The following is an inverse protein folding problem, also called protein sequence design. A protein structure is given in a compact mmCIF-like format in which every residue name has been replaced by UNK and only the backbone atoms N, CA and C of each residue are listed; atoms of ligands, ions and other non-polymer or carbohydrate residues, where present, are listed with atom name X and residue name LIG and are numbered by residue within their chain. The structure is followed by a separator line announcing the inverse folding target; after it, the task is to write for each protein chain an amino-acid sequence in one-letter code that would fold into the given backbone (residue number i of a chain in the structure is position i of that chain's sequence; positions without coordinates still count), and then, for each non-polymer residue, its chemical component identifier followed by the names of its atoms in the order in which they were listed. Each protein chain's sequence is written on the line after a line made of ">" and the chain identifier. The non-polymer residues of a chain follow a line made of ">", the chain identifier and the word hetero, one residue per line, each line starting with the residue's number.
data_IF_431702637727
#
_entry.id   IF_431702637727
#
_cell.length_a   1.000
_cell.length_b   1.000
_cell.length_c   1.000
_cell.angle_alpha   90.00
_cell.angle_beta   90.00
_cell.angle_gamma   90.00
#
_symmetry.space_group_name_H-M   'P 1'
#
loop_
_entity.id
_entity.type
_entity.pdbx_description
1 polymer ?
#
# COMPACT_ATOMS: atom_id res chain seq x y z
N UNK A 1 46.27 -49.25 17.25
CA UNK A 1 45.01 -49.79 16.54
C UNK A 1 44.21 -49.45 16.18
N UNK A 2 43.60 -48.74 14.77
CA UNK A 2 42.71 -48.17 14.28
C UNK A 2 41.66 -49.41 13.36
N UNK A 3 40.50 -49.05 12.39
CA UNK A 3 39.63 -48.09 12.89
C UNK A 3 38.28 -48.77 12.29
N UNK A 4 37.25 -48.04 11.97
CA UNK A 4 36.75 -46.58 11.16
C UNK A 4 35.49 -46.64 11.62
N UNK A 5 35.13 -44.97 11.71
CA UNK A 5 33.45 -44.08 12.01
C UNK A 5 32.10 -44.30 10.96
N UNK A 6 32.09 -43.24 11.38
CA UNK A 6 30.37 -43.14 10.76
C UNK A 6 29.89 -41.81 11.49
N UNK A 7 29.90 -40.17 11.22
CA UNK A 7 29.47 -39.65 10.12
C UNK A 7 27.54 -39.52 10.74
N UNK A 8 27.61 -38.27 11.15
CA UNK A 8 25.90 -37.71 10.85
C UNK A 8 26.87 -36.23 10.95
N UNK A 9 27.32 -35.23 9.77
CA UNK A 9 26.81 -34.12 9.85
C UNK A 9 25.22 -33.47 9.10
N UNK A 10 24.79 -32.69 9.78
CA UNK A 10 23.48 -32.88 9.39
C UNK A 10 23.33 -31.42 8.52
N UNK A 11 24.04 -32.07 7.13
CA UNK A 11 24.10 -31.15 6.02
C UNK A 11 22.41 -30.86 5.84
N UNK A 12 22.09 -29.60 5.62
CA UNK A 12 20.85 -28.70 5.12
C UNK A 12 21.43 -28.54 4.11
N UNK A 13 21.11 -29.78 3.16
CA UNK A 13 21.02 -29.42 1.65
C UNK A 13 19.45 -28.78 1.58
N UNK A 14 19.23 -27.55 0.80
CA UNK A 14 18.23 -26.78 0.12
C UNK A 14 18.31 -27.70 -1.21
N UNK A 15 17.17 -28.66 -1.19
CA UNK A 15 16.49 -28.94 -3.04
C UNK A 15 16.01 -27.93 -3.23
N UNK A 16 16.83 -27.32 -4.14
CA UNK A 16 16.19 -26.27 -5.24
C UNK A 16 15.40 -26.60 -6.42
N UNK A 17 14.02 -27.30 -5.62
CA UNK A 17 13.23 -27.75 -6.67
C UNK A 17 12.81 -26.75 -7.76
N UNK A 18 13.36 -26.25 -8.72
CA UNK A 18 13.24 -25.49 -10.01
C UNK A 18 11.55 -25.96 -10.54
N UNK A 19 10.40 -25.31 -9.99
CA UNK A 19 9.06 -25.06 -10.80
C UNK A 19 9.11 -23.94 -11.20
N UNK A 20 9.88 -23.29 -12.36
CA UNK A 20 9.36 -22.10 -12.69
C UNK A 20 8.32 -22.61 -13.76
N UNK A 21 6.54 -22.87 -13.58
CA UNK A 21 5.62 -22.58 -14.36
C UNK A 21 5.37 -21.16 -14.91
N UNK A 22 6.10 -20.90 -16.13
CA UNK A 22 5.44 -20.13 -17.14
C UNK A 22 3.88 -20.05 -17.72
N UNK A 23 3.45 -18.93 -16.84
CA UNK A 23 1.82 -19.03 -17.09
C UNK A 23 1.26 -17.70 -17.84
N UNK A 24 1.53 -16.95 -18.36
CA UNK A 24 0.76 -15.45 -18.67
C UNK A 24 -0.03 -15.00 -17.91
N UNK A 25 0.69 -13.79 -17.63
CA UNK A 25 0.30 -12.56 -17.50
C UNK A 25 0.55 -11.07 -18.58
N UNK A 26 -0.31 -11.75 -19.59
CA UNK A 26 -0.62 -10.77 -20.49
C UNK A 26 -2.62 -9.66 -20.17
N UNK A 27 -2.04 -9.05 -18.78
CA UNK A 27 -3.31 -8.14 -19.04
C UNK A 27 -3.25 -7.79 -17.66
N UNK A 28 -1.03 -6.93 -17.39
CA UNK A 28 -0.94 -5.74 -16.47
C UNK A 28 -1.05 -4.63 -17.32
N UNK A 29 -2.09 -4.09 -17.44
CA UNK A 29 -2.11 -2.63 -17.82
C UNK A 29 -2.00 -1.57 -16.78
N UNK A 30 -1.17 -0.35 -16.98
CA UNK A 30 -1.71 0.97 -16.58
C UNK A 30 -1.75 1.30 -15.11
N UNK A 31 -1.63 0.38 -13.95
CA UNK A 31 -1.53 0.47 -12.76
C UNK A 31 -0.51 0.40 -11.75
N UNK A 32 0.94 -0.26 -12.55
CA UNK A 32 1.63 -1.01 -11.82
C UNK A 32 3.02 0.03 -10.85
N UNK A 33 2.15 1.23 -10.63
CA UNK A 33 3.31 2.02 -9.79
C UNK A 33 2.79 2.03 -8.41
N UNK A 34 1.95 1.24 -7.95
CA UNK A 34 1.46 1.11 -6.48
C UNK A 34 2.25 -0.12 -5.58
N UNK A 35 2.72 -0.93 -6.48
CA UNK A 35 3.84 -2.44 -5.78
C UNK A 35 4.81 -1.95 -5.22
N UNK A 36 5.36 -0.34 -4.15
CA UNK A 36 6.77 -0.69 -3.83
C UNK A 36 7.01 -2.29 -3.60
N UNK A 37 7.77 -2.94 -4.01
CA UNK A 37 8.73 -3.88 -3.71
C UNK A 37 9.34 -3.91 -2.27
N UNK A 38 8.50 -3.90 -1.02
CA UNK A 38 9.12 -3.80 0.39
C UNK A 38 10.90 -4.06 0.30
N UNK A 39 10.88 -5.04 -0.33
CA UNK A 39 12.58 -5.66 -0.57
C UNK A 39 13.40 -4.90 -1.14
N UNK A 40 12.79 -4.42 -2.13
CA UNK A 40 13.92 -3.31 -3.69
C UNK A 40 14.23 -2.22 -2.22
N UNK A 41 12.66 -1.36 -1.59
CA UNK A 41 13.28 -0.44 -0.91
C UNK A 41 14.16 -0.55 -0.02
N UNK A 42 13.79 -1.66 1.00
CA UNK A 42 15.06 -2.01 2.05
C UNK A 42 15.86 -1.80 1.72
N UNK A 43 16.44 -2.80 0.69
CA UNK A 43 17.84 -2.69 0.22
C UNK A 43 17.85 -1.44 -0.51
N UNK A 44 17.80 -0.83 -1.28
CA UNK A 44 18.31 0.48 -1.64
C UNK A 44 17.73 1.47 -0.47
N UNK A 45 17.22 1.53 0.50
CA UNK A 45 18.01 2.04 1.87
C UNK A 45 19.26 2.04 2.75
N UNK A 46 19.39 0.81 3.06
CA UNK A 46 20.50 -0.04 3.42
C UNK A 46 21.57 0.49 2.64
N UNK A 47 21.34 0.26 1.36
CA UNK A 47 22.95 0.56 0.21
C UNK A 47 23.06 2.14 0.27
N UNK A 48 22.10 2.91 0.58
CA UNK A 48 22.64 4.31 0.77
C UNK A 48 23.07 4.89 1.71
N UNK A 49 22.60 4.01 3.12
CA UNK A 49 23.22 4.12 4.24
C UNK A 49 24.41 4.00 4.39
N UNK A 50 24.72 2.66 3.95
CA UNK A 50 26.22 2.63 4.66
C UNK A 50 26.95 3.07 3.18
N UNK A 51 26.93 3.75 2.33
CA UNK A 51 27.77 4.09 0.96
C UNK A 51 27.94 6.04 1.65
N UNK A 52 26.88 6.33 2.76
CA UNK A 52 26.60 7.56 3.40
C UNK A 52 27.88 7.32 4.25
N UNK A 53 28.25 6.24 4.52
CA UNK A 53 29.62 6.00 5.65
C UNK A 53 29.32 6.06 7.48
N UNK A 54 27.78 5.80 7.24
CA UNK A 54 27.26 5.83 8.47
C UNK A 54 27.42 4.36 8.82
N UNK A 55 28.54 4.02 9.97
CA UNK A 55 28.53 2.31 10.06
C UNK A 55 27.79 2.10 11.88
N UNK A 56 27.06 2.95 11.79
CA UNK A 56 26.01 2.62 13.36
C UNK A 56 25.80 1.45 13.38
N UNK A 57 25.29 0.56 11.90
CA UNK A 57 24.24 -0.52 12.06
C UNK A 57 25.36 -1.55 12.50
N UNK A 58 26.57 -1.62 12.04
CA UNK A 58 28.02 -2.67 11.87
C UNK A 58 28.59 -2.54 13.64
N UNK A 59 28.86 -1.11 14.26
CA UNK A 59 28.61 -1.23 15.58
C UNK A 59 27.44 -1.63 16.47
N UNK A 60 26.21 -1.34 15.97
CA UNK A 60 25.21 -2.15 16.51
C UNK A 60 25.41 -4.00 16.58
N UNK A 61 25.73 -4.06 15.50
CA UNK A 61 25.85 -5.99 15.48
C UNK A 61 26.78 -6.23 16.10
N UNK A 62 27.97 -5.54 16.22
CA UNK A 62 29.14 -5.69 17.45
C UNK A 62 28.61 -5.96 18.58
N UNK A 63 28.10 -4.37 19.19
CA UNK A 63 27.43 -4.46 20.49
C UNK A 63 26.79 -5.45 21.13
N UNK A 64 26.03 -5.97 20.03
CA UNK A 64 24.69 -6.94 20.15
C UNK A 64 25.37 -8.28 20.46
N UNK A 65 25.97 -8.90 19.48
CA UNK A 65 27.02 -10.47 19.67
C UNK A 65 28.01 -10.29 20.83
N UNK A 66 28.10 -9.14 21.08
CA UNK A 66 29.52 -8.81 22.44
C UNK A 66 28.54 -9.17 23.41
N UNK A 67 27.01 -8.59 23.55
CA UNK A 67 26.07 -8.90 24.49
C UNK A 67 25.51 -10.14 24.66
N UNK A 68 25.09 -10.80 23.60
CA UNK A 68 24.88 -12.17 23.12
C UNK A 68 26.14 -13.33 24.17
N UNK A 69 27.13 -12.58 23.58
CA UNK A 69 27.98 -13.75 24.32
C UNK A 69 28.59 -13.55 26.11
N UNK A 70 27.60 -12.31 26.45
CA UNK A 70 28.09 -12.47 27.98
C UNK A 70 26.75 -12.53 28.36
N UNK A 71 25.80 -13.33 27.76
CA UNK A 71 24.20 -13.83 28.03
C UNK A 71 23.75 -12.19 28.95
N UNK A 72 23.56 -11.07 28.42
CA UNK A 72 22.59 -9.71 28.49
C UNK A 72 21.44 -9.89 28.17
N UNK A 73 20.74 -9.56 28.19
CA UNK A 73 19.32 -9.17 27.85
C UNK A 73 19.65 -8.36 26.47
N UNK A 74 19.72 -8.08 25.49
CA UNK A 74 19.38 -7.05 24.33
C UNK A 74 18.35 -6.53 24.88
N UNK A 75 18.21 -5.11 24.98
CA UNK A 75 17.66 -3.84 25.60
C UNK A 75 15.96 -4.39 24.81
N UNK A 76 14.81 -3.46 25.72
CA UNK A 76 13.63 -3.65 24.52
C UNK A 76 13.65 -3.25 23.81
N UNK A 77 12.62 -4.22 22.43
CA UNK A 77 13.02 -4.24 21.14
C UNK A 77 12.55 -2.83 21.00
N UNK A 78 13.28 -2.21 19.63
CA UNK A 78 12.61 -1.12 18.85
C UNK A 78 11.54 -1.29 18.77
N UNK A 79 10.62 -0.13 19.72
CA UNK A 79 9.64 0.06 18.69
C UNK A 79 9.54 0.29 17.41
N UNK A 80 8.27 0.00 17.13
CA UNK A 80 8.01 0.21 15.65
C UNK A 80 7.67 1.54 15.45
N UNK A 81 8.80 2.81 15.00
CA UNK A 81 8.11 3.78 14.74
C UNK A 81 6.78 3.66 13.70
N UNK A 82 5.90 4.14 14.60
CA UNK A 82 4.43 4.49 13.96
C UNK A 82 4.79 5.71 13.03
N UNK A 83 5.00 5.53 11.79
CA UNK A 83 5.29 6.22 10.44
C UNK A 83 4.54 7.34 11.32
N UNK A 84 4.46 8.43 11.50
CA UNK A 84 3.67 10.03 12.20
C UNK A 84 2.55 9.33 10.86
N UNK A 85 1.14 8.88 11.32
CA UNK A 85 0.20 8.82 10.37
C UNK A 85 -0.07 10.42 9.76
N UNK A 86 0.32 10.38 8.38
CA UNK A 86 0.80 11.56 7.51
C UNK A 86 -0.77 12.23 7.98
N UNK A 87 -0.48 13.80 8.78
CA UNK A 87 -1.38 14.22 9.47
C UNK A 87 -3.28 15.38 8.64
N UNK A 88 -2.38 14.54 7.53
CA UNK A 88 -3.70 14.44 6.34
C UNK A 88 -5.07 13.63 6.15
N UNK A 89 -4.95 12.74 6.91
CA UNK A 89 -5.83 11.53 6.90
C UNK A 89 -6.93 12.16 8.23
N UNK A 90 -6.74 13.14 8.81
CA UNK A 90 -7.86 13.61 10.26
C UNK A 90 -8.95 14.58 9.45
N UNK A 91 -8.72 14.84 7.84
CA UNK A 91 -9.43 16.07 7.62
C UNK A 91 -10.93 15.28 6.53
N UNK A 92 -10.25 14.10 5.54
CA UNK A 92 -11.39 13.27 5.09
C UNK A 92 -11.55 12.27 5.76
N UNK A 93 -13.34 12.37 6.40
CA UNK A 93 -14.05 10.87 6.83
C UNK A 93 -13.59 9.57 6.55
N UNK A 94 -13.34 8.65 7.30
CA UNK A 94 -12.78 7.32 7.30
C UNK A 94 -13.94 7.03 6.39
N UNK A 95 -14.01 5.66 4.63
CA UNK A 95 -15.10 5.49 4.70
C UNK A 95 -15.51 4.03 5.43
N UNK A 96 -16.29 4.30 4.69
CA UNK A 96 -17.57 3.37 6.19
C UNK A 96 -17.04 1.93 5.85
N UNK A 97 -17.08 0.84 6.72
CA UNK A 97 -16.42 -0.48 7.27
C UNK A 97 -17.57 -1.07 6.87
N UNK A 98 -17.35 -1.60 5.64
CA UNK A 98 -18.47 -2.44 4.81
C UNK A 98 -18.48 -4.01 5.23
N UNK A 99 -17.83 -4.19 6.63
CA UNK A 99 -17.74 -6.06 6.80
C UNK A 99 -19.24 -5.34 8.10
N UNK A 100 -19.58 -4.35 8.10
CA UNK A 100 -20.78 -4.22 8.88
C UNK A 100 -22.29 -4.02 8.34
N UNK A 101 -21.84 -3.96 6.95
CA UNK A 101 -23.43 -4.15 6.25
C UNK A 101 -23.28 -5.41 5.45
N UNK A 102 -24.87 -5.89 5.98
CA UNK A 102 -25.27 -7.24 5.56
C UNK A 102 -25.41 -7.47 3.98
N UNK A 103 -25.38 -6.92 3.32
CA UNK A 103 -26.14 -7.40 1.78
C UNK A 103 -25.17 -6.39 1.07
N UNK A 104 -24.65 -6.55 -0.29
CA UNK A 104 -23.96 -6.14 -1.29
C UNK A 104 -24.36 -4.86 -1.80
N UNK A 105 -26.39 -4.76 -1.88
CA UNK A 105 -26.41 -3.41 -2.55
C UNK A 105 -26.54 -2.47 -1.31
N UNK A 106 -26.65 -2.78 -0.07
CA UNK A 106 -26.21 -1.95 1.13
C UNK A 106 -25.31 -1.22 0.85
N UNK A 107 -23.68 -2.14 0.93
CA UNK A 107 -22.58 -1.73 0.32
C UNK A 107 -22.37 -0.68 -0.96
N UNK A 108 -22.96 -1.26 -1.88
CA UNK A 108 -22.64 -0.38 -2.77
C UNK A 108 -23.69 1.01 -2.46
N UNK A 109 -24.80 1.38 -1.96
CA UNK A 109 -25.23 2.13 -1.78
C UNK A 109 -24.94 3.36 -0.50
N UNK A 110 -24.24 2.67 -0.04
CA UNK A 110 -23.69 3.80 1.37
C UNK A 110 -22.11 4.25 0.74
N UNK A 111 -21.68 3.38 -0.16
CA UNK A 111 -20.14 3.65 -0.89
C UNK A 111 -20.68 5.02 -2.06
N UNK A 112 -21.64 4.96 -2.33
CA UNK A 112 -21.98 5.90 -3.26
C UNK A 112 -22.51 7.41 -2.20
N UNK A 113 -23.37 7.27 -1.22
CA UNK A 113 -23.50 8.23 -0.41
C UNK A 113 -22.40 9.01 0.16
N UNK A 114 -21.13 8.25 0.31
CA UNK A 114 -19.66 8.88 1.48
C UNK A 114 -19.31 9.46 0.05
N UNK A 115 -19.16 8.88 -1.33
CA UNK A 115 -18.63 9.76 -2.46
C UNK A 115 -19.40 10.65 -2.87
N UNK A 116 -20.49 11.03 -2.37
CA UNK A 116 -21.21 11.98 -2.62
C UNK A 116 -21.30 12.80 -1.69
N UNK A 117 -21.26 12.76 -0.34
CA UNK A 117 -21.17 13.38 1.31
C UNK A 117 -19.98 13.94 1.34
N UNK A 118 -19.00 13.13 0.86
CA UNK A 118 -17.53 13.10 1.47
C UNK A 118 -16.88 13.78 0.23
N UNK A 119 -16.54 13.23 -0.64
CA UNK A 119 -15.28 13.52 -1.45
C UNK A 119 -15.75 14.33 -2.48
N UNK A 120 -16.84 14.46 -3.25
CA UNK A 120 -17.60 15.46 -4.11
C UNK A 120 -17.54 16.64 -3.71
N UNK A 121 -17.75 17.50 -2.66
CA UNK A 121 -17.68 18.62 -2.25
C UNK A 121 -16.32 19.41 -2.17
N UNK A 122 -15.58 17.88 -2.04
CA UNK A 122 -13.29 18.52 -1.75
C UNK A 122 -13.12 18.33 -3.25
N UNK A 123 -13.52 17.52 -3.93
CA UNK A 123 -13.52 17.79 -5.52
C UNK A 123 -13.41 19.09 -6.29
N UNK A 124 -15.19 19.35 -5.81
CA UNK A 124 -15.65 20.73 -6.36
C UNK A 124 -15.07 21.55 -6.01
N UNK A 125 -14.75 22.24 -4.72
CA UNK A 125 -13.91 22.98 -4.07
C UNK A 125 -12.50 22.66 -4.88
N UNK A 126 -11.84 21.82 -4.88
CA UNK A 126 -10.54 21.74 -5.85
C UNK A 126 -10.07 22.26 -7.30
N UNK A 127 -11.59 21.72 -7.84
CA UNK A 127 -11.76 21.84 -9.61
C UNK A 127 -12.44 23.32 -9.23
N UNK A 128 -12.75 24.26 -8.52
CA UNK A 128 -13.37 25.50 -8.56
C UNK A 128 -12.21 26.17 -8.19
N UNK A 129 -11.43 26.16 -7.53
CA UNK A 129 -10.01 27.12 -6.88
C UNK A 129 -9.46 26.18 -7.09
N UNK A 130 -8.43 25.82 -7.74
CA UNK A 130 -7.61 25.10 -7.81
C UNK A 130 -6.17 25.62 -7.20
N UNK A 131 -5.61 25.15 -6.43
CA UNK A 131 -4.29 25.60 -6.09
C UNK A 131 -3.29 26.61 -6.61
N UNK A 132 -3.00 27.62 -6.38
CA UNK A 132 -2.20 28.66 -7.92
C UNK A 132 -0.45 27.95 -7.73
N UNK A 133 -0.33 26.97 -6.77
CA UNK A 133 1.08 26.44 -6.73
C UNK A 133 1.19 24.87 -7.34
N UNK A 134 1.75 24.76 -8.51
CA UNK A 134 2.27 23.76 -8.87
C UNK A 134 2.39 22.30 -8.02
N UNK A 135 3.17 22.68 -6.91
CA UNK A 135 3.46 21.47 -5.99
C UNK A 135 2.49 20.80 -4.67
N UNK A 136 1.36 22.17 -4.78
CA UNK A 136 0.02 21.80 -3.86
C UNK A 136 -1.01 21.58 -4.85
N UNK A 137 -1.21 21.87 -5.95
CA UNK A 137 -1.97 21.48 -6.86
C UNK A 137 -1.87 20.11 -6.93
N UNK A 138 -0.68 19.66 -7.49
CA UNK A 138 -0.28 18.02 -7.63
C UNK A 138 -0.88 17.08 -6.51
N UNK A 139 -0.12 18.14 -5.61
CA UNK A 139 -0.73 17.27 -3.67
C UNK A 139 -1.73 16.67 -3.24
N UNK A 140 -2.65 17.97 -3.45
CA UNK A 140 -4.40 17.72 -3.76
C UNK A 140 -5.27 17.42 -4.58
N UNK A 141 -4.53 16.84 -6.04
CA UNK A 141 -5.03 16.20 -6.92
C UNK A 141 -4.19 14.66 -6.83
N UNK A 142 -3.14 14.58 -5.81
CA UNK A 142 -2.85 13.08 -5.96
C UNK A 142 -3.47 12.64 -4.64
N UNK A 143 -4.09 13.29 -3.78
CA UNK A 143 -4.83 13.15 -2.14
C UNK A 143 -5.88 12.60 -2.37
N UNK A 144 -6.66 13.22 -3.49
CA UNK A 144 -8.16 13.37 -4.01
C UNK A 144 -8.60 11.83 -4.35
N UNK A 145 -7.81 12.06 -5.62
CA UNK A 145 -7.64 10.82 -6.32
C UNK A 145 -7.35 9.83 -5.43
N UNK A 146 -6.04 9.45 -5.07
CA UNK A 146 -5.79 8.01 -4.00
C UNK A 146 -7.17 8.11 -3.54
N UNK A 147 -7.64 8.68 -2.49
CA UNK A 147 -8.72 8.57 -1.89
C UNK A 147 -9.78 8.11 -2.61
N UNK A 148 -10.09 8.22 -3.60
CA UNK A 148 -11.20 8.01 -4.45
C UNK A 148 -11.15 6.84 -4.70
N UNK A 149 -9.94 6.52 -5.13
CA UNK A 149 -8.81 4.76 -5.67
C UNK A 149 -9.34 4.16 -4.22
N UNK A 150 -8.60 4.13 -3.09
CA UNK A 150 -8.77 3.57 -1.90
C UNK A 150 -9.80 3.21 -0.99
N UNK A 151 -11.08 3.93 -1.27
CA UNK A 151 -11.84 4.16 -0.36
C UNK A 151 -12.97 3.54 -1.22
N UNK A 152 -12.93 3.84 -2.10
CA UNK A 152 -14.34 4.04 -3.39
C UNK A 152 -13.94 2.86 -4.36
N UNK A 153 -13.08 2.98 -4.83
CA UNK A 153 -12.80 1.85 -6.28
C UNK A 153 -12.14 0.70 -5.91
N UNK A 154 -11.59 0.63 -5.16
CA UNK A 154 -10.96 -1.30 -4.52
C UNK A 154 -12.27 -1.52 -3.69
N UNK A 155 -13.08 -0.78 -2.78
CA UNK A 155 -13.91 -0.92 -2.21
C UNK A 155 -15.16 -1.74 -3.56
N UNK A 156 -15.76 -1.13 -4.09
CA UNK A 156 -16.53 -1.43 -4.92
C UNK A 156 -16.43 -3.15 -6.02
N UNK A 157 -15.00 -3.01 -6.07
CA UNK A 157 -14.41 -3.89 -6.56
C UNK A 157 -14.80 -5.12 -5.97
N UNK A 158 -14.59 -5.29 -4.43
CA UNK A 158 -15.10 -6.45 -3.83
C UNK A 158 -16.33 -6.69 -3.83
N UNK A 159 -17.49 -5.69 -3.89
CA UNK A 159 -18.28 -6.28 -4.57
C UNK A 159 -19.19 -7.20 -5.22
N UNK A 160 -20.05 -8.15 -4.59
CA UNK A 160 -20.15 -9.39 -5.35
C UNK A 160 -21.36 -8.95 -5.92
N UNK A 161 -21.38 -8.84 -6.91
CA UNK A 161 -22.96 -8.53 -8.13
C UNK A 161 -23.93 -10.24 -8.31
N UNK A 162 -24.81 -10.41 -7.03
CA UNK A 162 -25.91 -11.50 -6.40
C UNK A 162 -27.27 -11.50 -7.75
N UNK A 163 -27.26 -10.47 -7.98
CA UNK A 163 -28.41 -9.94 -9.22
C UNK A 163 -28.21 -8.50 -9.85
N UNK A 164 -29.05 -8.38 -10.20
CA UNK A 164 -29.22 -7.00 -11.35
C UNK A 164 -28.98 -5.82 -10.67
N UNK A 165 -29.89 -5.55 -9.81
CA UNK A 165 -30.39 -4.64 -8.73
C UNK A 165 -28.20 -4.53 -8.11
N UNK A 166 -27.64 -5.11 -8.15
CA UNK A 166 -26.71 -5.00 -7.20
C UNK A 166 -25.25 -4.76 -8.16
N UNK A 167 -25.65 -5.38 -9.05
CA UNK A 167 -24.98 -5.14 -10.63
C UNK A 167 -24.79 -3.56 -11.01
N UNK A 168 -26.13 -3.03 -10.83
CA UNK A 168 -26.54 -1.81 -11.73
C UNK A 168 -26.23 -0.82 -10.09
N UNK A 169 -26.35 -0.93 -9.43
CA UNK A 169 -26.23 -0.02 -8.04
C UNK A 169 -24.28 0.02 -8.17
N UNK A 170 -23.85 -1.17 -8.23
CA UNK A 170 -22.28 -0.84 -8.26
C UNK A 170 -21.71 -0.42 -9.69
N UNK A 171 -22.42 -0.57 -10.55
CA UNK A 171 -22.28 -0.12 -11.96
C UNK A 171 -22.31 1.40 -11.98
N UNK A 172 -23.22 2.05 -11.35
CA UNK A 172 -23.41 3.72 -11.07
C UNK A 172 -22.54 4.33 -10.19
N UNK A 173 -22.14 3.06 -8.95
CA UNK A 173 -20.90 3.37 -7.82
C UNK A 173 -19.46 3.88 -8.69
N UNK A 174 -19.17 2.95 -9.47
CA UNK A 174 -18.05 2.89 -10.34
C UNK A 174 -17.75 4.28 -11.70
N UNK A 175 -19.37 3.91 -12.27
CA UNK A 175 -18.95 5.34 -13.47
C UNK A 175 -18.51 6.72 -12.47
N UNK A 176 -19.89 7.14 -11.85
CA UNK A 176 -19.65 8.30 -10.66
C UNK A 176 -18.44 8.94 -10.18
N UNK A 177 -17.79 7.55 -9.51
CA UNK A 177 -16.25 7.50 -9.02
C UNK A 177 -15.66 8.48 -10.27
N UNK A 178 -15.71 7.52 -11.43
CA UNK A 178 -14.69 7.21 -12.65
C UNK A 178 -15.00 8.70 -13.27
N UNK A 179 -16.04 9.44 -13.24
CA UNK A 179 -16.25 11.17 -13.95
C UNK A 179 -15.69 11.72 -12.64
N UNK A 180 -15.82 11.52 -11.56
CA UNK A 180 -14.95 12.31 -10.46
C UNK A 180 -13.56 11.90 -10.86
N UNK A 181 -12.71 10.99 -10.92
CA UNK A 181 -11.85 11.20 -11.05
C UNK A 181 -10.92 11.61 -12.82
N UNK A 182 -11.75 11.92 -13.47
CA UNK A 182 -11.10 12.32 -15.16
C UNK A 182 -11.67 13.82 -14.60
N UNK A 183 -12.38 14.83 -13.98
CA UNK A 183 -12.42 15.62 -13.97
C UNK A 183 -11.17 16.22 -12.89
N UNK A 184 -10.56 15.44 -12.13
CA UNK A 184 -9.20 15.72 -11.27
C UNK A 184 -8.40 15.78 -12.40
N UNK A 185 -8.39 14.89 -12.98
CA UNK A 185 -7.55 14.59 -13.77
C UNK A 185 -7.54 15.60 -15.11
N UNK A 186 -8.15 16.78 -15.77
CA UNK A 186 -8.29 17.43 -16.15
C UNK A 186 -7.20 18.91 -15.80
N UNK A 187 -7.54 18.97 -14.15
CA UNK A 187 -6.65 20.02 -13.59
C UNK A 187 -5.30 19.68 -12.90
N UNK A 188 -5.20 18.65 -12.21
CA UNK A 188 -3.91 18.02 -11.49
C UNK A 188 -3.26 17.52 -11.85
N UNK A 189 -3.00 16.38 -13.59
CA UNK A 189 -2.30 15.49 -13.90
C UNK A 189 -1.24 15.93 -14.17
N UNK A 190 -0.09 15.65 -13.54
CA UNK A 190 1.47 16.68 -14.31
C UNK A 190 1.35 16.12 -15.89
N UNK A 191 1.78 16.96 -16.71
CA UNK A 191 1.75 16.53 -17.86
C UNK A 191 3.32 16.66 -17.83
N UNK A 192 3.65 15.00 -18.51
CA UNK A 192 5.48 14.67 -18.69
C UNK A 192 5.30 15.53 -20.16
#
# INVERSE_FOLDING_TARGET
>A
MTPPGKTVGRHFEFHEDQDYSNGNNSHFSQYGLLRANVIEQVQSYYQRHVDSGQEDFERLLLIAEEKKSRGEPTGPLPVPSVAPKRRYEAIIPPAPRMMTLKTPLEQANTLIEYLRRELTPLCEEYLADPPASPRKLEFEYRKLSETILARVMLKADGIEPRNETVKNARRALIREAQALLNRLDQVGRPQS
#
